data_IF_054485656946
#
_entry.id   IF_054485656946
#
_cell.length_a   1.000
_cell.length_b   1.000
_cell.length_c   1.000
_cell.angle_alpha   90.00
_cell.angle_beta   90.00
_cell.angle_gamma   90.00
#
_symmetry.space_group_name_H-M   'P 1'
#
loop_
_entity.id
_entity.type
_entity.pdbx_description
1 polymer ?
#
# COMPACT_ATOMS: atom_id res chain seq x y z
N UNK A 1 4.20 14.22 7.22
CA UNK A 1 3.32 13.17 7.73
C UNK A 1 1.78 13.63 7.61
N UNK A 2 1.51 14.83 7.18
CA UNK A 2 -0.09 15.84 7.60
C UNK A 2 -0.48 15.48 5.86
N UNK A 3 0.26 15.06 5.14
CA UNK A 3 -0.98 15.09 3.65
C UNK A 3 -1.26 13.63 3.29
N UNK A 4 -1.32 12.62 4.14
CA UNK A 4 -1.74 11.11 3.51
C UNK A 4 -3.43 11.27 4.18
N UNK A 5 -3.48 11.99 5.32
CA UNK A 5 -4.98 12.06 6.02
C UNK A 5 -5.68 13.19 5.04
N UNK A 6 -5.39 13.92 3.83
CA UNK A 6 -6.17 14.93 3.16
C UNK A 6 -7.51 14.24 2.39
N UNK A 7 -8.85 14.58 2.47
CA UNK A 7 -9.77 14.28 1.61
C UNK A 7 -9.53 14.59 0.23
N UNK A 8 -8.90 15.17 -0.08
CA UNK A 8 -8.45 15.76 -1.48
C UNK A 8 -8.17 14.48 -2.15
N UNK A 9 -8.37 13.57 -3.38
CA UNK A 9 -7.80 12.67 -3.97
C UNK A 9 -6.50 13.01 -4.49
N UNK A 10 -6.19 14.19 -5.34
CA UNK A 10 -5.31 14.56 -5.99
C UNK A 10 -4.55 14.89 -4.63
N UNK A 11 -4.40 15.24 -3.79
CA UNK A 11 -3.25 15.14 -2.97
C UNK A 11 -3.09 13.79 -2.07
N UNK A 12 -4.07 12.87 -1.72
CA UNK A 12 -3.73 11.78 -1.66
C UNK A 12 -2.75 11.20 -2.78
N UNK A 13 -2.69 11.16 -4.17
CA UNK A 13 -2.72 10.53 -5.32
C UNK A 13 -0.74 10.67 -5.02
N UNK A 14 -0.45 12.35 -5.04
CA UNK A 14 0.61 13.03 -4.77
C UNK A 14 1.65 12.51 -3.85
N UNK A 15 0.75 12.39 -2.88
CA UNK A 15 1.19 12.15 -1.16
C UNK A 15 1.91 10.62 -1.29
N UNK A 16 0.49 9.58 -2.05
CA UNK A 16 1.07 8.17 -1.89
C UNK A 16 1.90 7.92 -2.84
N UNK A 17 1.65 8.61 -4.30
CA UNK A 17 3.15 8.36 -5.03
C UNK A 17 4.21 9.18 -4.33
N UNK A 18 4.50 10.04 -4.05
CA UNK A 18 5.36 10.56 -3.39
C UNK A 18 6.02 9.69 -2.35
N UNK A 19 5.04 8.98 -1.39
CA UNK A 19 5.63 8.37 0.08
C UNK A 19 6.23 7.34 -0.47
N UNK A 20 5.49 6.24 -2.15
CA UNK A 20 6.01 5.07 -2.48
C UNK A 20 7.24 5.28 -3.12
N UNK A 21 7.58 6.50 -3.72
CA UNK A 21 8.79 7.14 -4.60
C UNK A 21 10.14 7.22 -3.80
N UNK A 22 9.14 7.08 -2.09
CA UNK A 22 10.42 7.65 -1.00
C UNK A 22 10.65 6.03 -0.61
N UNK A 23 9.89 5.40 -0.43
CA UNK A 23 9.88 3.95 0.13
C UNK A 23 10.71 2.78 -1.18
N UNK A 24 10.70 3.30 -2.15
CA UNK A 24 11.75 2.75 -3.17
C UNK A 24 12.74 3.35 -3.52
N UNK A 25 13.01 4.71 -3.54
CA UNK A 25 14.38 5.36 -3.09
C UNK A 25 15.85 5.08 -2.27
N UNK A 26 15.54 4.08 -1.90
CA UNK A 26 16.50 3.41 -0.67
C UNK A 26 16.83 4.09 0.99
N UNK A 27 15.57 4.51 1.62
CA UNK A 27 15.95 4.66 2.82
C UNK A 27 15.27 3.34 3.89
N UNK A 28 16.00 2.76 4.81
CA UNK A 28 16.01 1.76 5.55
C UNK A 28 15.21 2.32 6.57
N UNK A 29 13.55 2.03 6.08
CA UNK A 29 12.58 1.68 6.64
C UNK A 29 12.66 1.56 8.25
N UNK A 30 12.32 2.07 9.45
CA UNK A 30 12.28 1.25 10.64
C UNK A 30 10.54 0.91 10.58
N UNK A 31 10.84 -0.33 11.38
CA UNK A 31 9.98 -1.70 11.53
C UNK A 31 8.52 -0.59 12.10
N UNK A 32 8.54 0.44 12.98
CA UNK A 32 7.58 1.33 13.13
C UNK A 32 7.36 2.12 12.52
N UNK A 33 7.91 2.51 11.25
CA UNK A 33 7.09 3.38 9.92
C UNK A 33 6.48 2.08 8.94
N UNK A 34 7.00 1.10 8.95
CA UNK A 34 6.50 0.10 8.23
C UNK A 34 5.24 -0.22 9.17
N UNK A 35 5.13 -0.52 10.13
CA UNK A 35 3.84 -0.74 10.70
C UNK A 35 2.51 0.79 10.24
N UNK A 36 3.29 1.59 10.85
CA UNK A 36 2.29 2.82 10.50
C UNK A 36 1.73 3.21 9.33
N UNK A 37 2.34 2.82 8.46
CA UNK A 37 2.29 2.76 6.65
C UNK A 37 1.12 1.53 6.36
N UNK A 38 1.69 0.38 7.09
CA UNK A 38 0.94 -0.68 6.22
C UNK A 38 -1.11 -0.03 6.47
N UNK A 39 -1.46 -0.05 7.40
CA UNK A 39 -3.29 0.60 7.38
C UNK A 39 -3.79 1.26 6.43
N UNK A 40 -2.84 2.23 5.90
CA UNK A 40 -2.85 3.18 4.92
C UNK A 40 -3.04 2.33 3.29
N UNK A 41 -1.90 1.55 3.23
CA UNK A 41 -1.76 0.97 1.76
C UNK A 41 -2.99 0.27 1.85
N UNK A 42 -3.41 -0.35 3.10
CA UNK A 42 -4.28 -1.55 2.87
C UNK A 42 -5.66 -0.73 2.86
N UNK A 43 -6.23 0.67 3.05
CA UNK A 43 -7.21 1.15 2.90
C UNK A 43 -7.03 1.86 1.32
N UNK A 44 -5.45 2.13 0.71
CA UNK A 44 -5.70 2.28 -0.97
C UNK A 44 -6.14 0.97 -1.47
N UNK A 45 -5.81 -0.10 -1.56
CA UNK A 45 -5.91 -1.37 -2.18
C UNK A 45 -7.33 -1.56 -2.30
N UNK A 46 -8.14 -0.72 -0.88
CA UNK A 46 -9.75 -1.15 -1.40
C UNK A 46 -10.29 0.24 -2.26
N UNK A 47 -9.80 1.14 -3.09
CA UNK A 47 -9.88 2.22 -3.62
C UNK A 47 -10.16 1.88 -4.54
N UNK A 48 -11.01 0.98 -5.08
CA UNK A 48 -11.67 0.84 -6.47
C UNK A 48 -12.35 1.80 -7.50
N UNK A 49 -11.94 3.01 -7.41
CA UNK A 49 -12.38 4.16 -7.94
C UNK A 49 -10.89 4.57 -8.30
N UNK A 50 -10.02 3.80 -7.90
CA UNK A 50 -8.90 4.89 -8.47
C UNK A 50 -7.62 3.86 -8.12
N UNK A 51 -7.92 3.24 -9.23
CA UNK A 51 -6.36 1.93 -9.73
C UNK A 51 -4.68 1.80 -10.42
N UNK A 52 -4.39 3.54 -10.56
CA UNK A 52 -3.32 4.06 -10.25
C UNK A 52 -2.91 3.69 -8.60
N UNK A 53 -3.45 4.42 -8.27
CA UNK A 53 -3.28 4.24 -6.10
C UNK A 53 -3.37 3.25 -5.69
N UNK A 54 -4.19 1.86 -5.87
CA UNK A 54 -3.96 0.17 -5.81
C UNK A 54 -3.29 -0.09 -6.35
N UNK A 55 -2.79 0.19 -7.79
CA UNK A 55 -1.38 -0.75 -8.33
C UNK A 55 -0.58 -0.21 -7.04
N UNK A 56 -0.40 1.02 -6.73
CA UNK A 56 0.71 1.72 -6.23
C UNK A 56 0.87 1.00 -4.92
N UNK A 57 -0.09 0.38 -4.13
CA UNK A 57 -0.08 0.02 -2.83
C UNK A 57 0.20 -1.64 -3.36
N UNK A 58 -0.75 -2.16 -4.03
CA UNK A 58 -0.04 -3.45 -4.23
C UNK A 58 1.55 -4.21 -4.82
N UNK A 59 2.06 -2.57 -4.97
CA UNK A 59 3.85 -2.65 -5.47
C UNK A 59 4.24 -2.65 -4.00
N UNK A 60 3.70 -1.62 -3.40
CA UNK A 60 3.95 -1.60 -2.06
C UNK A 60 3.99 -2.75 -0.56
N UNK A 61 3.31 -3.24 -0.96
CA UNK A 61 2.84 -4.54 0.39
C UNK A 61 3.63 -5.56 -0.36
N UNK A 62 3.58 -5.62 -1.56
CA UNK A 62 4.36 -6.91 -1.83
C UNK A 62 6.20 -6.15 -1.50
N UNK A 63 6.53 -5.36 -1.76
CA UNK A 63 7.65 -4.54 -1.67
C UNK A 63 8.23 -4.86 0.00
N UNK A 64 6.98 -4.36 1.01
CA UNK A 64 7.41 -4.41 2.24
C UNK A 64 6.90 -6.24 2.69
N UNK A 65 6.47 -6.99 1.97
CA UNK A 65 6.50 -8.41 2.53
C UNK A 65 7.84 -9.23 2.33
N UNK A 66 7.95 -8.85 0.87
CA UNK A 66 9.48 -9.58 0.43
C UNK A 66 10.57 -8.83 1.59
N UNK A 67 10.69 -7.86 2.71
CA UNK A 67 11.95 -7.56 3.61
C UNK A 67 12.08 -8.71 4.54
N UNK A 68 11.22 -8.86 5.48
CA UNK A 68 10.56 -9.94 6.08
C UNK A 68 9.62 -10.45 6.78
N UNK A 69 10.04 -11.73 7.58
CA UNK A 69 8.45 -12.73 7.83
C UNK A 69 7.71 -11.65 8.92
N UNK A 70 8.66 -10.97 9.55
CA UNK A 70 7.73 -10.23 10.40
C UNK A 70 6.58 -9.09 9.80
N UNK A 71 7.49 -8.31 8.81
CA UNK A 71 6.12 -7.52 8.26
C UNK A 71 5.13 -8.80 7.31
N UNK A 72 5.24 -9.72 6.88
CA UNK A 72 4.05 -10.20 6.36
C UNK A 72 3.21 -10.44 7.33
N UNK A 73 3.55 -10.96 8.89
CA UNK A 73 2.92 -10.82 9.83
C UNK A 73 2.25 -9.56 10.42
N UNK A 74 3.33 -8.96 10.02
CA UNK A 74 2.00 -7.20 11.15
C UNK A 74 1.29 -7.18 9.19
N UNK A 75 1.84 -7.34 8.21
CA UNK A 75 0.66 -7.35 7.17
C UNK A 75 -0.34 -7.96 6.73
N UNK A 76 -0.78 -9.04 7.54
CA UNK A 76 -1.46 -10.30 7.70
C UNK A 76 -2.41 -9.33 8.78
N UNK A 77 -2.19 -9.22 10.00
CA UNK A 77 -2.69 -8.88 11.32
C UNK A 77 -3.42 -7.13 10.73
N UNK A 78 -2.95 -6.74 9.93
CA UNK A 78 -3.36 -5.28 8.95
C UNK A 78 -4.82 -5.93 8.34
N UNK A 79 -5.09 -7.08 7.94
CA UNK A 79 -6.19 -7.26 7.08
C UNK A 79 -5.82 -7.39 5.48
N UNK A 80 -4.62 -7.14 5.24
CA UNK A 80 -4.44 -7.02 3.90
C UNK A 80 -4.60 -8.06 2.74
N UNK A 81 -4.88 -9.04 3.30
CA UNK A 81 -5.32 -10.43 3.03
C UNK A 81 -6.64 -10.79 2.31
N UNK A 82 -7.59 -10.41 2.84
CA UNK A 82 -9.01 -10.79 2.24
C UNK A 82 -8.89 -9.15 1.13
N UNK A 83 -8.42 -8.49 0.76
CA UNK A 83 -8.82 -7.53 0.24
C UNK A 83 -7.44 -7.65 -1.16
N UNK A 84 -6.63 -8.53 -1.09
CA UNK A 84 -5.34 -8.67 -2.05
C UNK A 84 -6.20 -10.47 -2.48
N UNK A 85 -7.14 -10.87 -1.88
CA UNK A 85 -7.79 -12.02 -2.46
C UNK A 85 -8.73 -11.45 -3.41
N UNK A 86 -9.34 -9.88 -2.88
CA UNK A 86 -10.34 -9.68 -3.85
C UNK A 86 -9.98 -8.98 -5.01
N UNK A 87 -8.77 -8.86 -5.28
CA UNK A 87 -8.18 -7.89 -6.02
C UNK A 87 -8.04 -9.08 -7.31
N UNK A 88 -7.56 -10.62 -7.18
CA UNK A 88 -7.55 -11.20 -7.98
C UNK A 88 -8.57 -11.91 -8.78
N UNK A 89 -9.91 -11.06 -8.25
CA UNK A 89 -11.03 -11.69 -8.67
C UNK A 89 -11.53 -9.87 -9.87
N UNK A 90 -10.66 -9.32 -9.69
CA UNK A 90 -10.62 -7.97 -10.12
C UNK A 90 -10.71 -7.54 -11.99
N UNK A 91 -11.71 -6.97 -12.41
CA UNK A 91 -11.00 -7.41 -14.05
C UNK A 91 -10.20 -6.68 -14.11
N UNK A 92 -9.03 -6.03 -13.83
CA UNK A 92 -8.12 -5.38 -13.80
C UNK A 92 -7.27 -6.60 -14.16
N UNK A 93 -6.16 -6.51 -15.00
CA UNK A 93 -5.29 -7.65 -14.95
C UNK A 93 -3.70 -7.30 -14.55
N UNK A 94 -3.56 -5.82 -14.21
CA UNK A 94 -2.47 -5.34 -13.99
C UNK A 94 -2.31 -5.67 -12.23
N UNK A 95 -3.48 -5.62 -11.81
CA UNK A 95 -4.26 -6.37 -9.79
C UNK A 95 -4.28 -7.72 -10.17
N UNK A 96 -3.79 -8.61 -10.78
CA UNK A 96 -3.66 -9.69 -11.03
C UNK A 96 -2.96 -10.71 -10.52
N UNK A 97 -1.40 -9.88 -10.05
CA UNK A 97 -0.38 -10.29 -10.55
C UNK A 97 0.30 -10.88 -8.72
#
# INVERSE_FOLDING_TARGET
MAKVGSNDDTLQVEATAQFCSLLFDSIPLSKELISGVIPRLVEFLARNDYLQLQCKAAEAITSISNGSSDNIITTIDHGAVPILVSLLSSLEDVLRK
#
